data_IF_363109807582
#
_entry.id   IF_363109807582
#
_cell.length_a   1.000
_cell.length_b   1.000
_cell.length_c   1.000
_cell.angle_alpha   90.00
_cell.angle_beta   90.00
_cell.angle_gamma   90.00
#
_symmetry.space_group_name_H-M   'P 1'
#
loop_
_entity.id
_entity.type
_entity.pdbx_description
1 polymer ?
#
# COMPACT_ATOMS: atom_id res chain seq x y z
N UNK A 1 8.09 22.34 16.54
CA UNK A 1 7.59 20.76 16.34
C UNK A 1 9.05 20.37 16.96
N UNK A 2 8.25 19.08 17.85
CA UNK A 2 9.74 18.47 18.30
C UNK A 2 10.19 17.24 16.75
N UNK A 3 10.97 17.39 16.72
CA UNK A 3 11.85 16.65 15.43
C UNK A 3 12.31 15.59 15.33
N UNK A 4 12.46 14.99 17.53
CA UNK A 4 13.07 13.54 18.01
C UNK A 4 12.08 12.67 18.42
N UNK A 5 10.62 13.48 17.75
CA UNK A 5 9.76 12.08 18.03
C UNK A 5 9.87 11.19 16.41
N UNK A 6 9.98 11.77 15.88
CA UNK A 6 9.30 11.12 13.74
C UNK A 6 11.00 10.85 13.81
N UNK A 7 12.04 11.20 14.37
CA UNK A 7 13.45 10.91 13.40
C UNK A 7 14.12 9.59 14.78
N UNK A 8 13.29 8.69 14.69
CA UNK A 8 13.94 7.17 15.61
C UNK A 8 13.56 6.17 14.81
N UNK A 9 14.00 5.27 14.72
CA UNK A 9 14.14 3.77 14.42
C UNK A 9 13.10 3.16 14.70
N UNK A 10 12.34 3.37 16.18
CA UNK A 10 11.43 3.12 17.02
C UNK A 10 10.20 4.02 16.83
N UNK A 11 10.09 5.05 16.01
CA UNK A 11 8.98 5.41 15.23
C UNK A 11 8.88 4.64 14.04
N UNK A 12 9.77 5.11 13.36
CA UNK A 12 9.96 3.86 12.15
C UNK A 12 8.83 2.24 12.65
N UNK A 13 9.83 1.89 13.21
CA UNK A 13 8.69 0.52 13.56
C UNK A 13 7.20 0.76 14.20
N UNK A 14 7.33 1.66 14.83
CA UNK A 14 5.59 1.84 15.44
C UNK A 14 4.71 2.36 14.40
N UNK A 15 5.07 3.14 13.52
CA UNK A 15 4.02 3.16 11.88
C UNK A 15 4.34 2.13 11.37
N UNK A 16 5.53 1.31 11.31
CA UNK A 16 5.41 -0.20 10.13
C UNK A 16 4.44 -1.31 11.13
N UNK A 17 4.30 -1.67 12.42
CA UNK A 17 3.78 -2.09 13.15
C UNK A 17 2.13 -1.68 12.51
N UNK A 18 2.07 -0.27 13.09
CA UNK A 18 0.44 0.49 13.05
C UNK A 18 0.05 0.00 11.32
N UNK A 19 0.99 0.09 10.46
CA UNK A 19 0.08 -0.69 9.15
C UNK A 19 -0.20 -1.74 8.64
N UNK A 20 1.16 -3.03 9.33
CA UNK A 20 0.54 -4.41 9.65
C UNK A 20 -0.29 -4.53 10.39
N UNK A 21 -1.02 -3.72 11.53
CA UNK A 21 -1.88 -4.61 12.24
C UNK A 21 -3.49 -4.04 11.27
N UNK A 22 -3.48 -2.78 10.59
CA UNK A 22 -4.16 -2.46 10.15
C UNK A 22 -4.61 -2.79 8.91
N UNK A 23 -3.48 -3.16 8.15
CA UNK A 23 -3.57 -4.05 7.17
C UNK A 23 -4.13 -5.91 7.51
N UNK A 24 -3.50 -6.33 8.44
CA UNK A 24 -4.42 -7.60 9.04
C UNK A 24 -6.04 -7.51 9.32
N UNK A 25 -5.97 -6.18 9.77
CA UNK A 25 -7.61 -5.72 10.18
C UNK A 25 -8.52 -5.69 9.24
N UNK A 26 -8.06 -5.33 7.27
CA UNK A 26 -8.84 -5.37 6.27
C UNK A 26 -10.18 -6.56 6.30
N UNK A 27 -9.11 -7.93 6.57
CA UNK A 27 -10.09 -9.38 6.70
C UNK A 27 -11.37 -9.52 7.61
N UNK A 28 -11.04 -8.68 8.34
CA UNK A 28 -12.24 -8.50 9.58
C UNK A 28 -13.43 -7.71 8.58
N UNK A 29 -13.40 -7.14 7.79
CA UNK A 29 -13.90 -6.05 6.97
C UNK A 29 -14.40 -6.58 5.29
N UNK A 30 -13.42 -6.86 4.61
CA UNK A 30 -13.24 -6.59 3.28
C UNK A 30 -13.62 -7.98 3.06
N UNK A 31 -15.00 -8.57 1.69
CA UNK A 31 -14.85 -9.90 1.63
C UNK A 31 -13.81 -10.40 0.74
N UNK A 32 -13.95 -11.68 1.58
CA UNK A 32 -13.07 -12.99 1.47
C UNK A 32 -13.09 -13.52 -0.09
N UNK A 33 -13.97 -13.45 -0.67
CA UNK A 33 -14.12 -14.10 -2.23
C UNK A 33 -14.74 -13.23 -2.84
N UNK A 34 -14.29 -13.06 -4.35
CA UNK A 34 -15.41 -12.69 -5.20
C UNK A 34 -16.84 -12.98 -5.24
N UNK A 35 -18.13 -12.40 -6.13
CA UNK A 35 -18.80 -13.06 -6.58
C UNK A 35 -18.70 -14.00 -7.21
N UNK A 36 -18.03 -13.87 -8.25
CA UNK A 36 -17.66 -14.94 -9.31
C UNK A 36 -16.28 -14.26 -9.64
N UNK A 37 -15.35 -15.42 -10.21
CA UNK A 37 -14.09 -15.20 -11.02
C UNK A 37 -14.14 -14.16 -12.52
N UNK A 38 -13.03 -12.89 -12.03
CA UNK A 38 -12.67 -12.12 -13.06
C UNK A 38 -12.76 -13.08 -14.55
N UNK A 39 -13.08 -13.14 -15.56
CA UNK A 39 -12.28 -13.65 -16.54
C UNK A 39 -11.22 -13.59 -17.08
N UNK A 40 -10.18 -14.20 -17.47
CA UNK A 40 -9.01 -14.13 -18.11
C UNK A 40 -7.93 -13.75 -17.33
N UNK A 41 -8.48 -13.43 -15.38
CA UNK A 41 -7.85 -12.81 -14.26
C UNK A 41 -6.94 -14.24 -13.71
N UNK A 42 -6.21 -13.39 -12.69
CA UNK A 42 -5.27 -14.07 -11.94
C UNK A 42 -5.12 -13.64 -10.47
N UNK A 43 -6.35 -12.31 -10.56
CA UNK A 43 -6.81 -11.40 -9.30
C UNK A 43 -7.86 -12.22 -8.64
N UNK A 44 -7.40 -12.22 -7.49
CA UNK A 44 -8.42 -13.29 -6.59
C UNK A 44 -8.86 -12.68 -5.33
N UNK A 45 -7.94 -11.52 -5.28
CA UNK A 45 -8.10 -10.50 -3.93
C UNK A 45 -9.43 -9.65 -4.39
N UNK A 46 -10.25 -9.32 -3.22
CA UNK A 46 -11.79 -8.87 -4.25
C UNK A 46 -11.55 -7.24 -3.73
N UNK A 47 -10.93 -7.25 -2.99
CA UNK A 47 -9.90 -5.44 -2.75
C UNK A 47 -9.43 -5.11 -4.56
N UNK A 48 -8.46 -6.16 -4.78
CA UNK A 48 -7.38 -5.21 -5.82
C UNK A 48 -8.68 -5.56 -7.09
N UNK A 49 -9.48 -6.62 -7.29
CA UNK A 49 -10.13 -7.12 -8.47
C UNK A 49 -11.36 -5.53 -8.72
N UNK A 50 -11.34 -5.11 -7.56
CA UNK A 50 -12.19 -3.71 -8.00
C UNK A 50 -11.38 -2.48 -7.94
N UNK A 51 -10.41 -2.19 -7.73
CA UNK A 51 -9.75 -1.51 -7.81
C UNK A 51 -9.32 -1.38 -8.98
N UNK A 52 -9.07 -2.60 -9.97
CA UNK A 52 -8.69 -3.07 -11.15
C UNK A 52 -9.77 -3.13 -11.90
N UNK A 53 -11.20 -3.65 -11.86
CA UNK A 53 -12.74 -3.00 -12.37
C UNK A 53 -12.24 -2.17 -13.74
N UNK A 54 -13.03 -2.69 -14.79
CA UNK A 54 -12.79 -1.75 -16.14
C UNK A 54 -14.12 -1.21 -16.67
N UNK A 55 -15.28 -2.63 -16.40
CA UNK A 55 -16.31 -2.03 -16.91
C UNK A 55 -17.61 -2.59 -15.99
N UNK A 56 -18.97 -2.49 -16.21
CA UNK A 56 -19.52 -3.19 -15.24
C UNK A 56 -19.64 -4.73 -14.90
N UNK A 57 -19.48 -5.40 -15.73
CA UNK A 57 -19.06 -6.48 -15.98
C UNK A 57 -17.79 -6.82 -14.85
N UNK A 58 -17.00 -6.76 -14.68
CA UNK A 58 -16.07 -6.44 -13.56
C UNK A 58 -16.79 -6.30 -12.67
N UNK A 59 -17.50 -5.41 -12.16
CA UNK A 59 -17.98 -4.75 -10.84
C UNK A 59 -18.57 -6.06 -10.59
N UNK A 60 -20.11 -6.47 -11.41
CA UNK A 60 -21.24 -7.54 -11.49
C UNK A 60 -19.82 -8.78 -10.65
N UNK A 61 -18.69 -9.20 -11.13
CA UNK A 61 -18.15 -10.02 -10.96
C UNK A 61 -17.19 -9.68 -9.17
N UNK A 62 -17.19 -8.66 -9.40
CA UNK A 62 -16.74 -7.99 -7.56
C UNK A 62 -17.89 -8.36 -6.78
N UNK A 63 -18.87 -7.89 -6.95
CA UNK A 63 -20.24 -7.59 -5.85
C UNK A 63 -21.33 -8.72 -6.01
N UNK A 64 -21.47 -9.19 -7.04
CA UNK A 64 -22.30 -10.24 -7.45
C UNK A 64 -23.48 -9.14 -8.26
N UNK A 65 -24.93 -10.18 -8.64
CA UNK A 65 -25.98 -8.80 -9.36
C UNK A 65 -27.09 -9.05 -8.59
N UNK A 66 -28.11 -8.43 -8.55
CA UNK A 66 -29.06 -7.93 -8.20
C UNK A 66 -29.59 -9.30 -7.18
N UNK A 67 -29.63 -10.58 -8.02
CA UNK A 67 -30.35 -11.50 -7.91
C UNK A 67 -29.29 -12.22 -6.52
N UNK A 68 -28.41 -11.80 -6.45
CA UNK A 68 -27.19 -12.42 -5.83
C UNK A 68 -27.77 -12.32 -3.84
N UNK A 69 -27.71 -13.15 -3.36
CA UNK A 69 -28.23 -12.67 -1.82
C UNK A 69 -27.21 -12.19 -1.17
N UNK A 70 -26.10 -12.48 -1.63
CA UNK A 70 -25.06 -11.98 -0.86
C UNK A 70 -24.30 -10.57 -0.57
N UNK A 71 -25.02 -9.96 -2.21
CA UNK A 71 -24.56 -8.43 -2.95
C UNK A 71 -24.27 -7.44 -2.06
N UNK A 72 -25.45 -7.41 -0.73
CA UNK A 72 -25.55 -6.70 0.13
C UNK A 72 -24.40 -6.56 1.13
N UNK A 73 -24.23 -7.77 1.58
CA UNK A 73 -23.04 -7.79 2.44
C UNK A 73 -21.58 -7.80 2.20
N UNK A 74 -21.66 -8.08 0.76
CA UNK A 74 -20.16 -7.57 0.23
C UNK A 74 -19.75 -6.07 -0.20
N UNK A 75 -20.79 -5.26 -0.36
CA UNK A 75 -21.36 -3.83 -0.61
C UNK A 75 -20.92 -3.14 0.69
N UNK A 76 -21.40 -3.72 1.61
CA UNK A 76 -21.23 -3.48 3.17
C UNK A 76 -19.36 -2.99 3.74
N UNK A 77 -18.94 -4.55 3.13
CA UNK A 77 -17.75 -4.96 3.41
C UNK A 77 -16.80 -3.88 2.50
N UNK A 78 -17.01 -3.95 1.45
CA UNK A 78 -16.23 -3.19 0.93
C UNK A 78 -15.89 -1.83 1.49
N UNK A 79 -17.72 -0.84 1.22
CA UNK A 79 -17.46 0.16 2.19
C UNK A 79 -16.74 0.30 3.31
N UNK A 80 -17.05 -0.68 4.53
CA UNK A 80 -16.14 -0.43 5.95
C UNK A 80 -14.56 -0.85 5.52
N UNK A 81 -14.35 -1.60 4.54
CA UNK A 81 -12.87 -1.28 4.02
C UNK A 81 -12.21 -0.30 3.54
N UNK A 82 -12.99 0.42 3.06
CA UNK A 82 -12.88 1.26 2.23
C UNK A 82 -12.38 2.57 3.13
N UNK A 83 -13.02 2.77 4.10
CA UNK A 83 -13.27 3.59 5.19
C UNK A 83 -12.28 3.22 6.19
N UNK A 84 -11.47 2.41 6.15
CA UNK A 84 -10.79 2.02 6.67
C UNK A 84 -9.30 2.04 6.37
N UNK A 85 -9.27 2.11 5.00
CA UNK A 85 -7.92 2.20 4.34
C UNK A 85 -7.32 3.74 4.02
N UNK A 86 -8.25 4.71 4.20
CA UNK A 86 -7.92 6.12 4.64
C UNK A 86 -6.69 5.90 5.98
N UNK A 87 -7.15 5.01 7.16
CA UNK A 87 -6.11 4.81 8.31
C UNK A 87 -5.40 4.37 7.56
N UNK A 88 -5.23 3.26 6.85
CA UNK A 88 -4.18 2.72 6.22
C UNK A 88 -3.01 3.73 5.31
N UNK A 89 -3.70 4.10 5.12
CA UNK A 89 -3.03 5.18 4.04
C UNK A 89 -2.24 6.01 4.85
N UNK A 90 -2.33 6.60 5.86
CA UNK A 90 -1.94 7.13 7.12
C UNK A 90 -0.91 6.73 7.30
N UNK A 91 -0.74 5.70 7.90
CA UNK A 91 -0.07 4.57 8.69
C UNK A 91 1.27 4.23 7.72
N UNK A 92 0.69 3.38 6.35
CA UNK A 92 2.03 3.53 5.38
C UNK A 92 2.78 4.66 5.15
N UNK A 93 2.43 5.66 4.91
CA UNK A 93 2.94 6.83 4.24
C UNK A 93 3.69 7.34 5.79
N UNK A 94 3.06 7.21 6.77
CA UNK A 94 4.14 7.61 8.07
C UNK A 94 5.69 6.99 7.77
N UNK A 95 5.06 5.29 7.84
CA UNK A 95 6.12 4.58 7.78
C UNK A 95 7.03 4.70 6.72
N UNK A 96 6.81 5.06 5.39
CA UNK A 96 7.78 5.44 4.86
C UNK A 96 8.39 6.14 4.97
N UNK A 97 7.80 7.15 4.90
CA UNK A 97 8.50 8.55 5.20
C UNK A 97 9.58 8.67 6.36
N UNK A 98 9.07 7.62 7.95
CA UNK A 98 9.96 7.62 9.01
C UNK A 98 11.32 6.93 8.57
N UNK A 99 10.81 5.97 7.52
CA UNK A 99 12.66 5.17 7.09
C UNK A 99 13.29 5.75 5.76
N UNK A 100 13.01 6.15 5.18
CA UNK A 100 13.39 6.88 4.01
C UNK A 100 14.10 8.31 5.07
N UNK A 101 13.74 8.95 5.71
CA UNK A 101 14.36 10.02 7.02
C UNK A 101 15.44 9.29 7.65
N UNK A 102 14.98 8.35 8.62
CA UNK A 102 16.20 7.84 8.86
C UNK A 102 17.69 7.14 8.05
N UNK A 103 16.69 6.72 7.11
CA UNK A 103 17.80 6.08 6.14
C UNK A 103 18.31 7.36 5.65
N UNK A 104 18.34 8.55 5.38
CA UNK A 104 19.28 9.98 5.30
C UNK A 104 20.36 10.35 6.30
N UNK A 105 19.44 9.93 7.67
CA UNK A 105 20.13 10.21 8.62
C UNK A 105 21.86 8.94 9.21
N UNK A 106 21.52 7.94 8.93
CA UNK A 106 22.14 6.76 8.89
C UNK A 106 23.13 6.82 7.65
N UNK A 107 23.22 7.14 6.77
CA UNK A 107 24.00 7.63 5.38
C UNK A 107 24.17 8.74 4.80
N UNK A 108 24.21 9.58 5.85
CA UNK A 108 24.83 10.88 5.54
C UNK A 108 23.98 11.63 4.33
N UNK A 109 23.04 11.53 3.62
CA UNK A 109 22.68 11.38 2.39
C UNK A 109 21.44 12.22 2.36
N UNK A 110 20.68 13.33 2.50
CA UNK A 110 19.81 14.26 2.62
C UNK A 110 18.92 13.80 1.14
N UNK A 111 19.10 13.37 0.08
CA UNK A 111 18.40 12.85 -0.87
C UNK A 111 17.11 12.00 -0.65
N UNK A 112 17.62 11.44 0.60
CA UNK A 112 16.39 10.03 1.03
C UNK A 112 15.26 10.61 1.44
N UNK A 113 15.60 12.26 2.08
CA UNK A 113 14.68 13.31 2.62
C UNK A 113 13.47 13.70 1.84
N UNK A 114 14.17 13.74 0.38
CA UNK A 114 13.74 14.11 -0.97
C UNK A 114 12.74 12.91 -1.37
N UNK A 115 13.29 11.55 -1.27
CA UNK A 115 12.30 10.08 -1.60
C UNK A 115 11.12 10.30 -1.08
N UNK A 116 11.51 10.23 0.41
CA UNK A 116 10.47 10.62 1.23
C UNK A 116 8.88 11.17 1.08
N UNK A 117 9.06 12.18 0.06
CA UNK A 117 8.23 12.96 -0.34
C UNK A 117 6.87 11.86 -1.23
N UNK A 118 7.42 11.01 -2.18
CA UNK A 118 6.90 9.81 -2.95
C UNK A 118 5.77 9.28 -2.21
N UNK A 119 5.89 9.31 -1.11
CA UNK A 119 4.78 8.34 0.25
C UNK A 119 3.61 8.71 0.39
N UNK A 120 3.59 9.83 1.38
CA UNK A 120 2.37 11.28 1.03
C UNK A 120 2.05 11.17 0.14
N UNK A 121 2.41 11.40 -1.56
CA UNK A 121 1.88 11.62 -2.65
C UNK A 121 0.92 10.60 -3.19
N UNK A 122 2.18 9.64 -2.37
CA UNK A 122 1.51 7.68 -2.81
C UNK A 122 0.00 7.63 -2.27
N UNK A 123 -0.17 7.81 -0.99
CA UNK A 123 -1.42 8.15 -0.13
C UNK A 123 -2.12 8.90 -0.47
N UNK A 124 -1.93 10.09 -0.92
CA UNK A 124 -2.67 10.86 -2.10
C UNK A 124 -3.80 10.30 -3.11
N UNK A 125 -2.95 9.79 -3.72
CA UNK A 125 -3.70 8.85 -4.79
C UNK A 125 -4.13 7.76 -4.37
N UNK A 126 -3.75 7.31 -3.82
CA UNK A 126 -5.18 6.23 -2.52
C UNK A 126 -5.84 6.45 -2.63
N UNK A 127 -6.01 7.80 -1.51
CA UNK A 127 -7.08 8.62 -1.14
C UNK A 127 -7.84 9.18 -2.03
N UNK A 128 -7.54 9.35 -3.29
CA UNK A 128 -8.46 9.74 -4.51
C UNK A 128 -8.77 8.38 -5.49
N UNK A 129 -8.41 7.45 -5.15
CA UNK A 129 -8.77 6.28 -5.67
C UNK A 129 -9.79 5.50 -4.78
N UNK A 130 -9.60 5.65 -3.57
CA UNK A 130 -10.93 5.23 -2.58
C UNK A 130 -11.86 5.68 -2.40
N UNK A 131 -12.20 7.42 -2.74
CA UNK A 131 -12.95 8.07 -2.91
C UNK A 131 -13.91 7.49 -4.43
N UNK A 132 -13.50 7.57 -5.07
CA UNK A 132 -13.89 6.89 -6.51
C UNK A 132 -14.56 5.29 -5.89
N UNK A 133 -14.05 4.55 -5.65
CA UNK A 133 -14.64 3.38 -5.22
C UNK A 133 -15.81 3.83 -4.44
N UNK A 134 -15.51 4.04 -2.72
CA UNK A 134 -16.34 4.39 -2.41
C UNK A 134 -17.97 5.08 -2.86
N UNK A 135 -17.69 5.86 -4.00
CA UNK A 135 -18.92 6.47 -4.77
C UNK A 135 -19.57 5.35 -5.80
N UNK A 136 -18.54 4.41 -6.10
CA UNK A 136 -18.83 3.22 -7.55
C UNK A 136 -20.03 2.13 -6.40
N UNK A 137 -19.23 2.18 -5.08
CA UNK A 137 -19.73 1.59 -4.15
C UNK A 137 -21.21 1.85 -3.64
N UNK A 138 -21.62 3.26 -3.44
CA UNK A 138 -22.64 3.77 -3.26
C UNK A 138 -23.70 3.72 -4.62
N UNK A 139 -23.43 4.20 -5.91
CA UNK A 139 -24.33 3.79 -6.66
C UNK A 139 -23.29 2.87 -8.20
N UNK A 140 -24.24 1.76 -8.38
CA UNK A 140 -23.57 1.32 -9.52
C UNK A 140 -24.44 1.44 -10.80
N UNK A 141 -25.36 2.46 -10.93
CA UNK A 141 -26.39 2.04 -11.98
C UNK A 141 -25.15 2.64 -13.37
N UNK A 142 -24.71 4.05 -13.28
CA UNK A 142 -23.55 4.35 -14.47
C UNK A 142 -22.32 4.82 -14.01
N UNK A 143 -21.74 3.16 -13.67
CA UNK A 143 -19.84 2.96 -13.56
C UNK A 143 -19.08 4.08 -14.38
N UNK A 144 -19.31 3.93 -15.63
CA UNK A 144 -18.78 4.24 -16.84
C UNK A 144 -17.62 5.24 -16.74
N UNK A 145 -17.87 6.52 -16.23
CA UNK A 145 -17.08 7.89 -15.82
C UNK A 145 -16.24 7.83 -14.88
N UNK A 146 -16.55 6.71 -13.39
CA UNK A 146 -15.53 6.52 -12.51
C UNK A 146 -14.78 5.52 -12.58
N UNK A 147 -15.51 4.39 -13.65
CA UNK A 147 -14.18 3.50 -14.22
C UNK A 147 -13.40 3.93 -15.02
N UNK A 148 -13.74 4.91 -15.85
CA UNK A 148 -12.62 5.23 -16.83
C UNK A 148 -11.35 6.37 -15.94
N UNK A 149 -12.23 7.04 -14.77
CA UNK A 149 -10.48 7.85 -14.21
C UNK A 149 -10.31 7.24 -13.00
N UNK A 150 -10.97 6.04 -12.90
CA UNK A 150 -10.20 5.18 -11.78
C UNK A 150 -8.68 4.45 -11.97
N UNK A 151 -8.21 3.83 -12.92
CA UNK A 151 -7.15 3.28 -13.58
C UNK A 151 -5.58 4.66 -12.87
N UNK A 152 -6.00 6.43 -13.42
CA UNK A 152 -5.42 6.96 -12.87
C UNK A 152 -4.69 6.93 -11.76
N UNK A 153 -5.29 7.02 -10.84
CA UNK A 153 -4.76 7.26 -9.32
C UNK A 153 -4.49 5.46 -8.90
N UNK A 154 -5.47 4.87 -9.23
CA UNK A 154 -4.56 3.42 -8.96
C UNK A 154 -3.23 2.94 -9.30
N UNK A 155 -2.89 3.39 -10.36
CA UNK A 155 -1.63 3.16 -11.18
C UNK A 155 -0.60 4.20 -10.67
N UNK A 156 -0.89 5.19 -10.34
CA UNK A 156 -0.21 6.27 -10.05
C UNK A 156 0.29 6.02 -8.20
N UNK A 157 -0.38 5.13 -7.39
CA UNK A 157 -0.22 4.75 -6.13
C UNK A 157 1.03 3.52 -6.73
N UNK A 158 0.39 2.53 -7.16
CA UNK A 158 1.26 1.28 -7.46
C UNK A 158 2.56 1.70 -7.91
N UNK A 159 2.90 2.13 -8.41
CA UNK A 159 3.75 2.87 -9.48
C UNK A 159 4.91 3.40 -8.25
N UNK A 160 4.20 4.61 -7.67
CA UNK A 160 5.17 5.70 -6.78
C UNK A 160 5.48 4.34 -5.55
N UNK A 161 5.10 3.36 -4.74
CA UNK A 161 5.23 2.22 -4.51
C UNK A 161 5.82 1.29 -4.82
N UNK A 162 5.78 0.80 -6.02
CA UNK A 162 7.30 0.74 -6.79
C UNK A 162 8.54 0.79 -7.00
N UNK A 163 8.59 2.38 -7.10
CA UNK A 163 9.63 3.06 -6.54
C UNK A 163 10.27 3.25 -5.54
N UNK A 164 9.51 3.48 -4.36
CA UNK A 164 9.78 3.64 -3.27
C UNK A 164 10.24 2.30 -2.52
N UNK A 165 9.55 1.15 -3.13
CA UNK A 165 10.61 -0.54 -2.80
C UNK A 165 11.74 -0.16 -3.96
N UNK A 166 12.29 0.10 -4.61
CA UNK A 166 13.35 -0.26 -5.14
C UNK A 166 14.33 1.83 -4.52
N UNK A 167 14.00 1.99 -4.02
CA UNK A 167 15.21 2.82 -3.26
C UNK A 167 14.81 2.88 -1.73
N UNK A 168 13.84 1.87 -1.25
CA UNK A 168 14.46 1.25 -0.32
C UNK A 168 15.52 -0.06 -0.81
N UNK A 169 15.30 -0.70 -1.42
CA UNK A 169 15.90 -1.56 -1.92
C UNK A 169 18.06 -0.89 -1.89
N UNK A 170 18.09 -0.02 -2.15
CA UNK A 170 18.94 0.70 -2.61
C UNK A 170 19.53 0.80 -1.10
N UNK A 171 18.73 2.28 -0.62
CA UNK A 171 18.86 2.09 0.76
C UNK A 171 19.88 1.08 1.83
N UNK A 172 18.79 -0.10 1.78
CA UNK A 172 19.26 -1.28 2.28
C UNK A 172 20.58 -1.53 2.41
N UNK A 173 20.34 -1.97 0.68
CA UNK A 173 22.13 -2.57 0.20
C UNK A 173 23.12 -1.41 1.23
N UNK A 174 23.21 0.46 0.98
CA UNK A 174 23.70 0.87 1.24
C UNK A 174 24.29 0.93 2.64
N UNK A 175 23.30 0.32 3.42
CA UNK A 175 23.20 -0.16 4.90
C UNK A 175 23.39 -1.68 4.95
N UNK A 176 24.22 -2.03 4.10
CA UNK A 176 24.71 -3.62 4.36
C UNK A 176 23.95 -4.69 4.54
N UNK A 177 22.62 -4.60 4.01
CA UNK A 177 21.87 -5.04 4.74
C UNK A 177 20.85 -5.91 3.39
N UNK A 178 21.89 -6.42 2.75
CA UNK A 178 21.51 -7.15 1.34
C UNK A 178 20.50 -7.94 1.08
N UNK A 179 20.69 -9.32 2.00
CA UNK A 179 19.38 -10.32 1.71
C UNK A 179 17.61 -8.98 2.11
N UNK A 180 18.05 -8.04 2.90
CA UNK A 180 16.44 -7.39 2.91
C UNK A 180 16.27 -6.26 1.66
N UNK A 181 17.37 -5.91 1.10
CA UNK A 181 17.45 -5.28 -0.04
C UNK A 181 16.91 -5.89 -1.30
N UNK A 182 17.59 -7.10 -1.48
CA UNK A 182 17.14 -8.04 -2.86
C UNK A 182 15.19 -8.57 -2.74
N UNK A 183 15.09 -8.27 -1.49
CA UNK A 183 13.27 -8.30 -1.29
C UNK A 183 12.68 -7.66 -1.79
N UNK A 184 13.38 -6.07 -1.86
CA UNK A 184 12.59 -4.80 -2.18
C UNK A 184 13.06 -5.04 -3.95
N UNK A 185 13.47 -5.59 -4.38
CA UNK A 185 13.71 -5.48 -5.91
C UNK A 185 12.65 -6.09 -6.77
N UNK A 186 12.02 -7.39 -6.40
CA UNK A 186 10.86 -7.84 -6.99
C UNK A 186 9.26 -6.67 -7.38
N UNK A 187 8.89 -5.90 -7.07
CA UNK A 187 8.09 -5.06 -6.79
C UNK A 187 8.63 -3.58 -7.76
N UNK A 188 9.43 -3.32 -8.27
CA UNK A 188 9.77 -2.67 -9.32
C UNK A 188 10.06 -3.46 -10.68
N UNK A 189 10.49 -4.49 -10.44
CA UNK A 189 10.47 -5.43 -11.61
C UNK A 189 9.19 -5.71 -12.32
N UNK A 190 7.99 -6.35 -11.25
CA UNK A 190 6.52 -5.97 -11.60
C UNK A 190 5.64 -4.85 -11.88
N UNK A 191 6.35 -3.85 -11.47
CA UNK A 191 5.45 -2.31 -11.97
C UNK A 191 5.38 -2.65 -13.85
N UNK A 192 6.03 -2.69 -14.48
CA UNK A 192 5.47 -2.62 -16.33
C UNK A 192 4.57 -3.65 -16.60
N UNK A 193 4.84 -4.86 -16.14
CA UNK A 193 4.36 -5.81 -16.32
C UNK A 193 2.69 -5.72 -15.75
N UNK A 194 2.76 -5.62 -14.56
CA UNK A 194 1.47 -4.59 -13.81
C UNK A 194 0.71 -3.47 -14.38
N UNK A 195 1.47 -2.87 -14.56
CA UNK A 195 0.58 -1.17 -15.84
C UNK A 195 -0.13 -2.22 -16.61
N UNK A 196 0.96 -2.97 -17.78
CA UNK A 196 0.41 -3.20 -19.20
C UNK A 196 -1.04 -4.33 -19.05
N UNK A 197 -0.97 -5.13 -17.74
CA UNK A 197 -1.96 -6.41 -17.68
C UNK A 197 -2.43 -6.16 -16.14
N UNK A 198 -2.98 -5.78 -15.51
CA UNK A 198 -3.35 -5.44 -13.97
C UNK A 198 -4.31 -6.93 -13.76
N UNK A 199 -5.12 -7.50 -14.44
CA UNK A 199 -5.33 -8.85 -13.85
C UNK A 199 -4.57 -9.98 -13.89
N UNK A 200 -3.71 -9.98 -14.14
CA UNK A 200 -2.52 -10.78 -14.74
C UNK A 200 -1.13 -10.78 -13.99
N UNK A 201 -0.96 -9.52 -13.45
CA UNK A 201 -0.04 -9.05 -12.55
C UNK A 201 0.14 -8.23 -11.06
N UNK A 202 -1.28 -7.48 -10.96
CA UNK A 202 -1.10 -6.48 -10.26
C UNK A 202 -1.78 -6.76 -8.97
N UNK A 203 -1.81 -7.96 -8.82
CA UNK A 203 -1.76 -9.05 -7.62
C UNK A 203 -0.36 -9.33 -6.97
N UNK A 204 0.15 -9.58 -7.81
CA UNK A 204 1.73 -10.20 -7.61
C UNK A 204 2.71 -8.74 -7.32
N UNK A 205 2.36 -7.61 -7.78
CA UNK A 205 2.94 -6.21 -7.77
C UNK A 205 2.46 -5.79 -6.43
N UNK A 206 1.26 -5.81 -6.11
CA UNK A 206 1.18 -5.68 -4.81
C UNK A 206 1.57 -6.14 -3.80
N UNK A 207 1.69 -7.32 -3.50
CA UNK A 207 2.26 -8.59 -2.78
C UNK A 207 3.84 -8.33 -2.94
N UNK A 208 4.80 -8.15 -4.02
CA UNK A 208 6.05 -7.40 -3.42
C UNK A 208 6.10 -6.33 -3.06
N UNK A 209 5.49 -5.18 -3.03
CA UNK A 209 5.06 -4.77 -2.26
C UNK A 209 5.35 -4.52 -0.58
N UNK A 210 4.48 -5.24 -0.45
CA UNK A 210 4.11 -5.88 0.77
C UNK A 210 5.29 -6.31 1.49
N UNK A 211 5.99 -7.55 0.49
CA UNK A 211 7.67 -8.10 0.46
C UNK A 211 8.41 -6.76 1.07
N UNK A 212 8.77 -5.88 0.27
CA UNK A 212 9.14 -4.71 0.96
C UNK A 212 9.12 -4.48 2.33
N UNK A 213 8.18 -3.87 2.59
CA UNK A 213 7.33 -3.48 3.54
C UNK A 213 8.00 -4.01 4.87
N UNK A 214 7.77 -5.53 4.59
CA UNK A 214 8.36 -6.53 5.72
C UNK A 214 9.73 -6.43 5.95
N UNK A 215 10.31 -6.32 4.74
CA UNK A 215 11.73 -6.18 5.04
C UNK A 215 12.46 -4.83 5.21
N UNK A 216 11.49 -3.75 5.63
CA UNK A 216 11.35 -2.35 5.91
C UNK A 216 11.15 -2.29 7.21
N UNK A 217 10.39 -3.45 8.22
CA UNK A 217 9.70 -3.74 9.45
C UNK A 217 10.84 -4.36 10.03
N UNK A 218 11.28 -5.38 9.20
CA UNK A 218 12.30 -6.39 10.10
C UNK A 218 13.81 -4.98 10.04
N UNK A 219 14.55 -4.62 9.04
CA UNK A 219 15.21 -3.82 9.06
C UNK A 219 15.24 -2.55 10.57
N UNK A 220 13.77 -2.14 10.59
CA UNK A 220 13.39 -0.79 11.37
C UNK A 220 13.41 -1.63 13.00
N UNK A 221 13.08 -3.11 13.05
CA UNK A 221 13.35 -3.81 14.05
C UNK A 221 14.51 -4.14 14.88
N UNK A 222 15.35 -4.15 13.74
CA UNK A 222 17.09 -4.51 14.56
C UNK A 222 17.48 -2.91 14.11
N UNK A 223 17.38 -2.00 13.69
CA UNK A 223 18.25 -0.60 14.18
C UNK A 223 17.12 0.10 15.56
N UNK A 224 16.21 -0.44 16.23
CA UNK A 224 15.31 0.09 17.49
C UNK A 224 16.58 -0.63 18.21
N UNK A 225 16.45 -2.05 18.59
CA UNK A 225 17.12 -3.00 19.05
C UNK A 225 18.34 -2.80 19.23
N UNK A 226 19.61 -2.19 18.26
CA UNK A 226 20.60 -1.70 18.45
C UNK A 226 21.54 -0.40 18.58
N UNK A 227 20.65 0.54 18.73
CA UNK A 227 20.45 1.89 18.81
C UNK A 227 19.37 2.38 20.33
N UNK A 228 19.26 1.74 21.31
CA UNK A 228 18.45 2.47 23.02
C UNK A 228 19.03 3.43 22.80
N UNK A 229 18.21 4.14 23.50
CA UNK A 229 17.73 5.69 23.52
C UNK A 229 19.25 5.57 24.59
N UNK A 230 20.35 5.87 24.26
CA UNK A 230 21.62 6.62 24.92
C UNK A 230 21.62 7.85 25.29
N UNK A 231 22.00 8.65 25.89
CA UNK A 231 21.70 10.25 26.05
C UNK A 231 20.74 10.76 25.51
N UNK A 232 19.86 10.84 26.15
CA UNK A 232 19.02 11.82 26.80
C UNK A 232 19.90 12.58 27.64
N UNK A 233 20.82 12.98 28.36
CA UNK A 233 21.88 14.16 29.02
C UNK A 233 20.17 14.94 29.42
N UNK A 234 19.89 14.63 30.80
CA UNK A 234 18.99 15.77 31.65
C UNK A 234 20.02 17.16 31.56
N UNK A 235 19.77 17.96 30.92
CA UNK A 235 20.42 19.31 31.47
C UNK A 235 20.03 19.77 32.68
#
# INVERSE_FOLDING_TARGET
MPRAAWESWRACLAWGAATLLIALAFGLFVPVSLAQPLADSRVTAPMLAFEFARDARDLAAVFGTGADPSREARLAGFRAGNLLDYLFMLAYASFLVAFFRMSAADLDAPRWRAVAWLAPVAGTADAVENAILLSLNADLADPATRLAILPWPVWIKFGLLSALSAAAGLALWRQRALPLALLCAAAPVLALPAIAFPHRWGQANAAAIGVSWAAILLWSAWKACRHPRSAEKPD
#
